data_IF_298046827559
#
_entry.id   IF_298046827559
#
_cell.length_a   1.000
_cell.length_b   1.000
_cell.length_c   1.000
_cell.angle_alpha   90.00
_cell.angle_beta   90.00
_cell.angle_gamma   90.00
#
_symmetry.space_group_name_H-M   'P 1'
#
loop_
_entity.id
_entity.type
_entity.pdbx_description
1 polymer ?
#
# COMPACT_ATOMS: atom_id res chain seq x y z
N UNK A 1 21.28 -30.11 19.40
CA UNK A 1 21.90 -29.47 18.01
C UNK A 1 20.82 -29.17 17.54
N UNK A 2 19.90 -30.40 16.56
CA UNK A 2 19.31 -30.56 15.45
C UNK A 2 17.97 -29.24 16.11
N UNK A 3 17.31 -29.06 16.77
CA UNK A 3 15.85 -28.14 17.37
C UNK A 3 16.50 -26.97 17.20
N UNK A 4 18.25 -26.23 17.47
CA UNK A 4 18.31 -24.77 17.20
C UNK A 4 18.93 -24.93 16.16
N UNK A 5 18.72 -25.80 14.95
CA UNK A 5 18.99 -25.81 13.56
C UNK A 5 17.30 -26.12 12.52
N UNK A 6 16.62 -26.78 13.50
CA UNK A 6 14.88 -26.30 12.69
C UNK A 6 14.17 -24.82 13.14
N UNK A 7 14.57 -24.62 14.50
CA UNK A 7 14.44 -23.34 14.73
C UNK A 7 14.78 -21.91 14.08
N UNK A 8 16.32 -21.92 13.57
CA UNK A 8 16.88 -21.04 12.94
C UNK A 8 16.15 -21.31 11.59
N UNK A 9 16.08 -22.21 10.66
CA UNK A 9 15.66 -22.14 9.31
C UNK A 9 13.99 -21.69 9.44
N UNK A 10 13.07 -22.23 10.01
CA UNK A 10 11.96 -21.36 10.54
C UNK A 10 11.82 -19.78 10.74
N UNK A 11 12.91 -18.98 11.60
CA UNK A 11 13.09 -18.41 11.28
C UNK A 11 13.41 -17.46 9.91
N UNK A 12 14.43 -17.75 9.47
CA UNK A 12 14.74 -17.55 8.34
C UNK A 12 13.48 -17.27 7.15
N UNK A 13 12.82 -18.30 6.76
CA UNK A 13 11.56 -18.37 5.90
C UNK A 13 10.74 -16.86 6.58
N UNK A 14 10.24 -17.59 8.05
CA UNK A 14 9.80 -16.29 8.46
C UNK A 14 9.99 -14.95 7.91
N UNK A 15 11.26 -14.55 8.03
CA UNK A 15 11.35 -13.34 8.02
C UNK A 15 11.23 -13.24 6.38
N UNK A 16 11.73 -14.08 5.61
CA UNK A 16 11.66 -13.97 4.11
C UNK A 16 10.23 -13.92 3.46
N UNK A 17 9.52 -14.33 4.33
CA UNK A 17 8.00 -14.36 4.02
C UNK A 17 7.27 -12.39 4.08
N UNK A 18 8.30 -12.53 5.46
CA UNK A 18 7.51 -10.70 6.06
C UNK A 18 8.16 -9.65 5.13
N UNK A 19 9.38 -9.66 4.95
CA UNK A 19 10.45 -8.94 3.75
C UNK A 19 9.85 -8.93 2.24
N UNK A 20 9.30 -10.24 1.57
CA UNK A 20 8.50 -9.88 0.46
C UNK A 20 7.31 -9.16 0.32
N UNK A 21 6.82 -8.59 1.41
CA UNK A 21 5.70 -8.13 1.70
C UNK A 21 5.58 -6.73 0.84
N UNK A 22 6.08 -5.87 1.09
CA UNK A 22 5.94 -4.54 0.06
C UNK A 22 5.31 -4.88 -1.29
N UNK A 23 6.71 -5.44 -2.55
CA UNK A 23 5.64 -5.60 -3.88
C UNK A 23 4.57 -7.18 -4.17
N UNK A 24 4.18 -7.69 -2.67
CA UNK A 24 3.14 -8.70 -2.79
C UNK A 24 2.07 -8.34 -1.90
N UNK A 25 1.92 -7.23 -1.38
CA UNK A 25 0.98 -6.13 -0.70
C UNK A 25 0.29 -5.09 -1.96
N UNK A 26 1.14 -4.78 -3.21
CA UNK A 26 0.51 -4.53 -4.14
C UNK A 26 -0.57 -5.66 -4.43
N UNK A 27 0.06 -6.74 -4.99
CA UNK A 27 -1.15 -7.71 -5.39
C UNK A 27 -2.37 -7.91 -4.57
N UNK A 28 -2.00 -8.08 -3.78
CA UNK A 28 -2.87 -8.65 -2.20
C UNK A 28 -3.90 -7.35 -1.97
N UNK A 29 -3.93 -5.97 -2.86
CA UNK A 29 -4.78 -4.74 -2.25
C UNK A 29 -4.37 -4.10 -1.11
N UNK A 30 -3.27 -4.40 -0.53
CA UNK A 30 -3.06 -3.94 0.71
C UNK A 30 -1.76 -2.35 0.74
N UNK A 31 -2.22 -2.55 -0.58
CA UNK A 31 -1.12 -1.02 -1.05
C UNK A 31 -1.50 -0.54 -2.58
N UNK A 32 -2.05 1.13 -3.02
CA UNK A 32 -2.66 1.47 -3.77
C UNK A 32 -1.46 1.46 -5.01
N UNK A 33 -2.07 1.54 -6.38
CA UNK A 33 -1.04 1.55 -7.04
C UNK A 33 -0.57 3.08 -7.55
N UNK A 34 0.75 4.02 -8.14
CA UNK A 34 1.04 4.80 -8.43
C UNK A 34 -0.26 5.62 -9.18
N UNK A 35 -0.38 6.71 -9.11
CA UNK A 35 -1.41 7.64 -9.60
C UNK A 35 -1.16 7.96 -11.07
N UNK A 36 0.74 7.46 -11.39
CA UNK A 36 0.81 7.72 -13.08
C UNK A 36 0.32 6.27 -13.97
N UNK A 37 -0.44 5.11 -13.58
CA UNK A 37 -0.95 4.44 -13.74
C UNK A 37 -2.41 5.01 -14.54
N UNK A 38 -2.80 5.91 -14.23
CA UNK A 38 -3.91 6.31 -14.25
C UNK A 38 -4.32 7.62 -14.65
N UNK A 39 -3.23 8.32 -15.58
CA UNK A 39 -3.39 9.94 -15.80
C UNK A 39 -4.25 10.63 -16.05
N UNK A 40 -5.46 10.04 -16.81
CA UNK A 40 -6.66 10.34 -17.22
C UNK A 40 -7.69 10.83 -15.98
N UNK A 41 -7.33 10.18 -15.13
CA UNK A 41 -8.48 10.91 -13.64
C UNK A 41 -8.14 11.05 -12.69
N UNK A 42 -6.54 11.12 -12.63
CA UNK A 42 -5.62 11.99 -11.49
C UNK A 42 -5.35 13.25 -12.25
N UNK A 43 -5.39 13.61 -13.06
CA UNK A 43 -4.64 14.72 -13.84
C UNK A 43 -4.84 15.90 -12.82
N UNK A 44 -3.49 16.86 -12.59
CA UNK A 44 -4.22 17.83 -12.14
C UNK A 44 -3.78 17.52 -10.50
N UNK A 45 -3.74 16.20 -9.94
CA UNK A 45 -3.98 16.48 -7.99
C UNK A 45 -2.48 16.91 -8.37
N UNK A 46 -2.69 17.69 -7.02
CA UNK A 46 -1.20 18.18 -6.67
C UNK A 46 -1.34 18.38 -4.53
N UNK A 47 -2.52 18.16 -4.40
CA UNK A 47 -2.72 17.79 -2.83
C UNK A 47 -3.04 16.73 -2.29
N UNK A 48 -2.47 15.94 -1.07
CA UNK A 48 -2.98 14.88 -0.86
C UNK A 48 -4.62 14.79 -0.13
N UNK A 49 -5.18 16.31 0.20
CA UNK A 49 -6.10 16.64 0.39
C UNK A 49 -7.31 15.82 -0.95
N UNK A 50 -6.89 16.39 -1.71
CA UNK A 50 -7.77 16.35 -3.12
C UNK A 50 -7.83 14.28 -3.43
N UNK A 51 -6.88 13.57 -3.07
CA UNK A 51 -6.53 12.22 -2.94
C UNK A 51 -8.14 11.72 -2.17
N UNK A 52 -8.26 12.46 -0.70
CA UNK A 52 -9.70 11.47 0.31
C UNK A 52 -10.77 12.73 -0.45
N UNK A 53 -10.77 13.42 -1.65
CA UNK A 53 -12.17 13.70 -1.83
C UNK A 53 -13.54 12.75 -2.64
N UNK A 54 -12.08 11.75 -3.30
CA UNK A 54 -12.58 10.44 -3.93
C UNK A 54 -12.36 9.13 -3.13
N UNK A 55 -11.54 9.26 -2.31
CA UNK A 55 -10.78 7.66 -1.46
C UNK A 55 -11.30 7.85 -0.49
N UNK A 56 -12.04 9.02 0.48
CA UNK A 56 -12.12 8.86 2.00
C UNK A 56 -12.99 7.47 2.37
N UNK A 57 -13.08 6.79 3.22
CA UNK A 57 -14.03 5.23 3.42
C UNK A 57 -15.62 6.25 3.73
N UNK A 58 -15.29 6.87 4.12
CA UNK A 58 -16.50 7.78 4.87
C UNK A 58 -17.35 8.72 3.94
N UNK A 59 -16.85 9.09 3.18
CA UNK A 59 -17.67 9.94 1.77
C UNK A 59 -18.06 9.79 0.84
N UNK A 60 -18.75 8.73 0.96
CA UNK A 60 -19.46 7.45 -0.49
C UNK A 60 -18.33 7.91 -1.22
N UNK A 61 -17.34 6.90 -0.89
CA UNK A 61 -16.04 7.23 -2.23
C UNK A 61 -16.24 6.58 -3.77
N UNK A 62 -15.83 7.05 -4.67
CA UNK A 62 -16.07 7.43 -6.19
C UNK A 62 -14.69 6.33 -6.71
N UNK A 63 -13.61 6.13 -5.62
CA UNK A 63 -12.66 5.22 -6.15
C UNK A 63 -12.76 4.08 -4.77
N UNK A 64 -11.39 2.92 -5.03
CA UNK A 64 -11.28 2.10 -4.09
C UNK A 64 -11.20 3.09 -2.54
N UNK A 65 -12.15 3.06 -1.71
CA UNK A 65 -11.54 3.73 -0.51
C UNK A 65 -10.05 2.99 0.10
N UNK A 66 -9.30 4.53 0.55
CA UNK A 66 -7.91 4.55 1.11
C UNK A 66 -7.93 3.54 2.84
N UNK A 67 -6.96 2.89 3.03
CA UNK A 67 -6.78 2.14 3.67
C UNK A 67 -6.51 2.95 5.23
N UNK A 68 -6.12 3.94 4.56
CA UNK A 68 -5.37 5.56 5.45
C UNK A 68 -6.03 6.39 5.72
N UNK A 69 -7.12 6.55 5.94
CA UNK A 69 -8.37 7.95 6.09
C UNK A 69 -7.50 8.87 6.66
N UNK A 70 -6.85 9.18 7.84
CA UNK A 70 -6.73 9.95 8.75
C UNK A 70 -4.75 10.57 8.07
N UNK A 71 -4.07 9.67 7.13
CA UNK A 71 -3.14 9.96 6.81
C UNK A 71 -2.97 11.16 5.16
N UNK A 72 -1.91 12.32 6.05
CA UNK A 72 -2.39 13.42 4.98
C UNK A 72 0.05 13.09 4.47
N UNK A 73 0.23 12.53 3.32
CA UNK A 73 0.72 12.01 2.75
C UNK A 73 0.36 11.03 1.08
N UNK A 74 -0.18 10.94 0.40
CA UNK A 74 -0.85 10.15 -0.44
C UNK A 74 0.15 10.50 -1.48
N UNK A 75 0.69 11.74 -1.83
CA UNK A 75 1.29 11.77 -3.39
C UNK A 75 3.16 11.38 -2.96
N UNK A 76 3.55 11.36 -1.67
CA UNK A 76 4.82 11.06 -1.23
C UNK A 76 4.67 9.47 -1.87
N UNK A 77 3.84 8.38 -1.91
CA UNK A 77 3.55 7.03 -1.79
C UNK A 77 3.47 6.29 -3.39
N UNK A 78 2.28 7.62 -4.10
CA UNK A 78 1.68 7.32 -5.11
C UNK A 78 1.83 8.31 -5.85
N UNK A 79 2.66 8.91 -5.94
CA UNK A 79 3.17 9.85 -7.49
C UNK A 79 4.50 9.42 -7.79
N UNK A 80 4.73 7.88 -7.36
CA UNK A 80 6.18 7.39 -7.84
C UNK A 80 6.36 6.57 -9.76
#
# INVERSE_FOLDING_TARGET
MMIKRIGLHGALLLILLLSSGCAYRYYLGMHGPSIKRYPEIHQGVTKDSECLECHHPERNPTGPPTTHPGFTGCLKCHND
#
